data_IF_671381742577
#
_entry.id   IF_671381742577
#
_cell.length_a   1.000
_cell.length_b   1.000
_cell.length_c   1.000
_cell.angle_alpha   90.00
_cell.angle_beta   90.00
_cell.angle_gamma   90.00
#
_symmetry.space_group_name_H-M   'P 1'
#
loop_
_entity.id
_entity.type
_entity.pdbx_description
1 polymer ?
#
# COMPACT_ATOMS: atom_id res chain seq x y z
N UNK A 1 27.74 -8.36 -0.14
CA UNK A 1 27.28 -7.30 -0.88
C UNK A 1 25.38 -7.99 -1.38
N UNK A 2 26.12 -9.35 -1.82
CA UNK A 2 24.89 -9.58 -2.45
C UNK A 2 23.42 -10.11 -1.38
N UNK A 3 23.72 -10.54 -0.17
CA UNK A 3 23.00 -11.41 0.75
C UNK A 3 22.13 -10.04 1.67
N UNK A 4 22.93 -8.94 1.51
CA UNK A 4 21.89 -7.05 2.28
C UNK A 4 21.47 -6.85 1.10
N UNK A 5 21.84 -6.86 0.03
CA UNK A 5 20.13 -6.74 -0.86
C UNK A 5 18.95 -7.46 -0.82
N UNK A 6 19.24 -8.97 -1.31
CA UNK A 6 18.38 -10.26 -0.80
C UNK A 6 17.28 -9.55 0.03
N UNK A 7 18.18 -9.31 1.12
CA UNK A 7 17.13 -8.92 2.76
C UNK A 7 16.48 -7.78 2.67
N UNK A 8 17.11 -6.56 2.29
CA UNK A 8 16.25 -5.62 1.95
C UNK A 8 15.14 -5.77 0.93
N UNK A 9 15.39 -6.32 -0.28
CA UNK A 9 14.09 -6.60 -0.81
C UNK A 9 13.31 -7.80 -0.34
N UNK A 10 13.64 -8.61 0.98
CA UNK A 10 12.83 -9.34 1.84
C UNK A 10 11.84 -8.49 2.48
N UNK A 11 12.75 -7.81 2.90
CA UNK A 11 11.94 -6.28 3.89
C UNK A 11 10.94 -5.58 3.70
N UNK A 12 11.51 -5.06 1.90
CA UNK A 12 9.95 -4.66 1.13
C UNK A 12 8.75 -5.46 1.12
N UNK A 13 9.01 -6.28 0.33
CA UNK A 13 8.25 -7.41 0.48
C UNK A 13 7.49 -7.44 1.41
N UNK A 14 7.74 -7.35 2.94
CA UNK A 14 7.17 -7.77 3.91
C UNK A 14 5.94 -6.36 4.19
N UNK A 15 7.04 -5.47 3.90
CA UNK A 15 6.41 -3.91 4.30
C UNK A 15 5.12 -3.71 3.52
N UNK A 16 5.08 -3.76 2.21
CA UNK A 16 4.29 -3.64 1.21
C UNK A 16 3.28 -4.63 1.90
N UNK A 17 3.42 -5.81 2.63
CA UNK A 17 1.92 -6.73 3.01
C UNK A 17 1.48 -6.45 4.08
N UNK A 18 2.38 -5.56 5.00
CA UNK A 18 1.92 -4.31 6.18
C UNK A 18 0.98 -3.85 5.45
N UNK A 19 1.38 -2.92 4.38
CA UNK A 19 0.45 -1.69 4.00
C UNK A 19 -0.96 -2.16 4.13
N UNK A 20 -0.60 -3.81 3.11
CA UNK A 20 -2.35 -3.99 2.67
C UNK A 20 -3.19 -4.26 3.45
N UNK A 21 -2.38 -5.08 4.54
CA UNK A 21 -3.50 -5.55 5.65
C UNK A 21 -3.53 -3.75 6.62
N UNK A 22 -2.59 -3.18 6.76
CA UNK A 22 -3.09 -1.50 7.47
C UNK A 22 -4.35 -1.28 6.25
N UNK A 23 -4.74 -1.12 5.36
CA UNK A 23 -5.19 -0.80 4.22
C UNK A 23 -6.95 -1.89 4.29
N UNK A 24 -6.68 -3.13 4.74
CA UNK A 24 -7.71 -3.74 4.94
C UNK A 24 -8.56 -3.24 6.74
N UNK A 25 -7.45 -2.78 7.45
CA UNK A 25 -8.18 -2.42 8.59
C UNK A 25 -8.74 -1.05 8.52
N UNK A 26 -8.39 -0.44 7.52
CA UNK A 26 -8.47 1.27 7.55
C UNK A 26 -10.07 0.90 6.59
N UNK A 27 -10.37 -0.11 5.86
CA UNK A 27 -11.50 -0.17 5.08
C UNK A 27 -12.43 -0.77 6.22
N UNK A 28 -12.22 -2.15 7.05
CA UNK A 28 -12.92 -2.20 7.98
C UNK A 28 -13.34 -1.15 9.12
N UNK A 29 -12.71 -0.24 9.47
CA UNK A 29 -13.12 0.80 10.63
C UNK A 29 -14.29 1.76 9.79
N UNK A 30 -13.84 2.09 8.61
CA UNK A 30 -14.51 3.31 7.61
C UNK A 30 -15.95 2.78 7.47
N UNK A 31 -16.17 1.19 6.86
CA UNK A 31 -17.81 0.47 7.19
C UNK A 31 -17.72 0.71 8.63
N UNK A 32 -17.62 0.19 9.39
CA UNK A 32 -18.02 0.74 11.41
C UNK A 32 -18.47 2.03 11.07
N UNK A 33 -17.92 3.08 10.85
CA UNK A 33 -17.79 4.35 11.16
C UNK A 33 -18.94 4.73 10.20
N UNK A 34 -19.11 4.50 8.76
CA UNK A 34 -20.59 4.26 8.04
C UNK A 34 -21.64 3.64 8.89
N UNK A 35 -21.77 2.79 9.21
CA UNK A 35 -22.52 1.64 9.97
C UNK A 35 -23.57 2.64 11.28
N UNK A 36 -22.40 3.56 11.76
CA UNK A 36 -22.65 3.90 13.23
C UNK A 36 -23.14 5.23 12.62
N UNK A 37 -22.96 6.31 11.54
CA UNK A 37 -23.49 7.04 11.06
C UNK A 37 -24.99 7.20 10.52
N UNK A 38 -25.12 5.91 9.68
CA UNK A 38 -26.63 5.47 9.19
C UNK A 38 -26.92 5.11 10.36
N UNK A 39 -26.98 4.57 11.70
CA UNK A 39 -28.23 4.37 12.56
C UNK A 39 -28.36 5.68 13.10
N UNK A 40 -27.68 6.85 13.39
CA UNK A 40 -27.89 7.92 13.41
C UNK A 40 -28.88 9.12 13.16
N UNK A 41 -28.48 8.94 11.59
CA UNK A 41 -29.52 9.37 10.41
C UNK A 41 -31.07 9.47 10.72
N UNK A 42 -31.53 8.77 11.09
CA UNK A 42 -32.82 8.64 11.71
C UNK A 42 -33.48 9.56 12.90
N UNK A 43 -32.02 10.03 13.87
CA UNK A 43 -32.65 10.97 14.34
C UNK A 43 -31.96 12.78 13.84
N UNK A 44 -31.60 12.68 12.24
CA UNK A 44 -31.25 13.82 12.08
C UNK A 44 -32.50 14.76 11.04
N UNK A 45 -33.65 15.28 11.27
CA UNK A 45 -34.88 15.53 10.60
C UNK A 45 -34.54 17.03 10.03
N UNK A 46 -34.71 17.42 8.82
CA UNK A 46 -34.96 19.13 7.86
C UNK A 46 -33.30 19.06 7.62
N UNK A 47 -33.25 21.02 8.41
CA UNK A 47 -32.10 21.26 7.53
C UNK A 47 -30.80 20.39 7.83
N UNK A 48 -30.64 19.44 9.01
CA UNK A 48 -29.66 18.64 9.46
C UNK A 48 -29.52 17.00 8.66
N UNK A 49 -30.30 17.04 7.66
CA UNK A 49 -30.47 15.98 6.48
C UNK A 49 -29.29 16.64 5.11
N UNK A 50 -29.23 17.69 4.93
CA UNK A 50 -28.37 18.60 3.86
C UNK A 50 -27.03 18.35 4.24
N UNK A 51 -26.76 18.85 5.45
CA UNK A 51 -25.40 18.82 5.92
C UNK A 51 -24.51 16.96 6.09
N UNK A 52 -25.44 16.16 6.40
CA UNK A 52 -25.22 15.06 6.87
C UNK A 52 -24.94 14.42 5.49
N UNK A 53 -25.76 14.84 4.44
CA UNK A 53 -25.39 14.10 2.67
C UNK A 53 -24.48 14.62 2.55
N UNK A 54 -23.91 16.07 2.36
CA UNK A 54 -22.79 16.74 2.22
C UNK A 54 -21.21 15.96 2.96
N UNK A 55 -21.72 15.76 4.46
CA UNK A 55 -20.63 14.98 4.82
C UNK A 55 -20.36 13.45 4.65
N UNK A 56 -21.28 12.88 4.50
CA UNK A 56 -21.44 11.58 3.92
C UNK A 56 -20.92 11.77 2.57
N UNK A 57 -20.73 12.09 1.32
CA UNK A 57 -20.31 12.40 0.52
C UNK A 57 -19.20 12.72 0.03
N UNK A 58 -18.04 13.57 1.12
CA UNK A 58 -16.89 13.82 1.62
C UNK A 58 -16.48 12.55 2.04
N UNK A 59 -16.46 12.10 2.84
CA UNK A 59 -16.28 11.15 3.76
C UNK A 59 -16.10 9.85 2.95
N UNK A 60 -16.86 9.36 2.00
CA UNK A 60 -16.62 8.43 0.67
C UNK A 60 -15.83 8.63 0.21
N UNK A 61 -15.41 10.05 -0.68
CA UNK A 61 -14.29 10.75 -1.54
C UNK A 61 -13.10 10.58 -0.58
N UNK A 62 -13.17 10.54 0.76
CA UNK A 62 -11.77 10.63 1.49
C UNK A 62 -11.27 8.97 1.69
N UNK A 63 -12.91 8.34 1.81
CA UNK A 63 -11.78 7.04 2.26
C UNK A 63 -11.86 6.17 0.87
N UNK A 64 -12.48 6.46 0.13
CA UNK A 64 -11.68 5.90 -1.37
C UNK A 64 -10.20 6.58 -1.65
N UNK A 65 -9.94 7.67 -1.76
CA UNK A 65 -8.81 8.41 -1.65
C UNK A 65 -7.80 7.58 -0.96
N UNK A 66 -7.91 7.56 0.28
CA UNK A 66 -7.33 6.74 1.06
C UNK A 66 -6.74 5.16 0.86
N UNK A 67 -8.15 4.87 0.17
CA UNK A 67 -7.44 3.01 -0.14
C UNK A 67 -6.58 3.51 -1.72
N UNK A 68 -6.38 4.17 -2.19
CA UNK A 68 -5.86 4.27 -3.41
C UNK A 68 -4.50 4.86 -3.35
N UNK A 69 -4.78 5.55 -2.16
CA UNK A 69 -3.14 5.92 -1.77
C UNK A 69 -2.36 4.97 -1.18
N UNK A 70 -2.96 4.40 0.00
CA UNK A 70 -2.65 3.21 0.53
C UNK A 70 -2.60 1.77 -0.15
N UNK A 71 -3.26 1.56 -1.68
CA UNK A 71 -3.01 0.64 -2.44
C UNK A 71 -1.66 0.96 -3.56
N UNK A 72 -1.24 2.32 -4.22
CA UNK A 72 -0.18 2.66 -4.63
C UNK A 72 1.04 2.83 -3.75
N UNK A 73 1.03 3.03 -2.53
CA UNK A 73 2.51 3.26 -2.09
C UNK A 73 2.49 1.21 -1.52
N UNK A 74 1.61 0.28 -1.26
CA UNK A 74 1.91 -1.13 -1.30
C UNK A 74 2.61 -1.57 -2.73
N UNK A 75 1.93 -0.84 -3.79
CA UNK A 75 2.67 -1.17 -5.44
C UNK A 75 3.63 -0.95 -5.56
N UNK A 76 3.85 0.48 -5.21
CA UNK A 76 5.16 1.27 -5.46
C UNK A 76 6.56 0.79 -4.44
N UNK A 77 6.38 0.09 -3.42
CA UNK A 77 7.32 -0.92 -2.73
C UNK A 77 7.48 -2.35 -3.08
N UNK A 78 6.45 -2.73 -3.91
CA UNK A 78 6.72 -4.08 -4.45
C UNK A 78 7.39 -3.72 -5.68
N UNK A 79 7.24 -2.94 -6.40
CA UNK A 79 7.60 -2.50 -7.51
C UNK A 79 9.49 -2.34 -7.20
N UNK A 80 9.78 -1.94 -6.59
CA UNK A 80 10.78 -1.31 -6.01
C UNK A 80 12.04 -2.19 -5.13
N UNK A 81 11.33 -3.42 -5.20
CA UNK A 81 11.40 -4.59 -4.35
C UNK A 81 12.18 -5.60 -5.85
N UNK A 82 11.01 -5.51 -6.58
CA UNK A 82 11.66 -5.93 -8.11
C UNK A 82 12.55 -5.47 -8.50
N UNK A 83 12.90 -4.50 -8.71
CA UNK A 83 14.19 -3.60 -9.33
C UNK A 83 15.30 -3.97 -8.36
N UNK A 84 15.67 -3.88 -7.19
CA UNK A 84 16.66 -4.24 -6.55
C UNK A 84 17.38 -5.55 -6.51
N UNK A 85 16.17 -6.39 -6.65
CA UNK A 85 16.21 -8.22 -7.51
C UNK A 85 16.72 -8.38 -8.59
N UNK A 86 16.43 -7.61 -9.45
CA UNK A 86 16.60 -7.51 -10.87
C UNK A 86 18.32 -6.84 -11.09
N UNK A 87 18.18 -5.94 -10.34
CA UNK A 87 19.81 -5.41 -10.33
C UNK A 87 20.94 -5.99 -9.42
N UNK A 88 20.37 -6.99 -8.80
CA UNK A 88 21.19 -7.96 -7.83
C UNK A 88 21.86 -8.81 -9.20
N UNK A 89 20.51 -9.36 -9.81
CA UNK A 89 20.63 -10.37 -10.18
C UNK A 89 22.00 -9.99 -12.16
N UNK A 90 21.26 -8.70 -12.74
CA UNK A 90 22.61 -8.32 -13.09
C UNK A 90 23.96 -8.11 -13.32
N UNK A 91 24.20 -7.79 -12.24
CA UNK A 91 25.77 -7.26 -11.17
C UNK A 91 25.84 -8.97 -11.04
N UNK A 92 25.38 -9.72 -10.45
CA UNK A 92 25.67 -11.08 -10.27
C UNK A 92 26.44 -11.54 -11.71
N UNK A 93 25.82 -11.71 -12.51
CA UNK A 93 26.13 -11.82 -13.70
C UNK A 93 27.30 -11.68 -14.45
N UNK A 94 27.42 -9.78 -13.84
CA UNK A 94 28.63 -9.23 -14.77
C UNK A 94 29.75 -9.90 -13.82
N UNK A 95 29.77 -9.98 -12.73
CA UNK A 95 30.82 -10.27 -11.75
C UNK A 95 31.02 -11.69 -12.00
N UNK A 96 30.28 -12.69 -12.56
CA UNK A 96 30.64 -13.78 -13.17
C UNK A 96 31.53 -13.93 -14.39
N UNK A 97 30.63 -12.68 -15.04
CA UNK A 97 31.77 -12.75 -16.59
C UNK A 97 32.84 -12.26 -16.43
N UNK A 98 32.92 -11.40 -15.65
CA UNK A 98 34.34 -10.74 -15.22
C UNK A 98 35.35 -12.39 -14.94
N UNK A 99 34.84 -12.84 -13.60
CA UNK A 99 35.50 -13.81 -12.58
C UNK A 99 36.37 -15.11 -13.95
N UNK A 100 35.47 -15.27 -14.53
CA UNK A 100 35.53 -16.29 -15.86
C UNK A 100 36.78 -15.90 -17.14
N UNK A 101 36.90 -14.44 -17.47
CA UNK A 101 38.06 -13.97 -18.02
C UNK A 101 38.96 -13.73 -17.27
N UNK A 102 39.25 -13.50 -16.13
CA UNK A 102 40.98 -13.52 -15.61
C UNK A 102 41.13 -14.98 -15.01
N UNK A 103 40.36 -15.90 -15.84
CA UNK A 103 41.10 -17.66 -15.22
C UNK A 103 41.67 -17.98 -16.12
N UNK A 104 42.02 -17.29 -17.57
CA UNK A 104 42.74 -17.36 -18.66
C UNK A 104 44.13 -16.74 -19.06
#
# INVERSE_FOLDING_TARGET
MSQTFKTQADVMIATAGKVDNTNDEVQGELTRLQGVVDSVRGSWVGQAQVSFDDLMQRYNTSAQQLREALAAISDNIRSNAHNFDNVEAENTQAFSNVGGGLAL
#
